data_IF_091567824464
#
_entry.id   IF_091567824464
#
_cell.length_a   1.000
_cell.length_b   1.000
_cell.length_c   1.000
_cell.angle_alpha   90.00
_cell.angle_beta   90.00
_cell.angle_gamma   90.00
#
_symmetry.space_group_name_H-M   'P 1'
#
loop_
_entity.id
_entity.type
_entity.pdbx_description
1 polymer ?
#
# COMPACT_ATOMS: atom_id res chain seq x y z
N UNK A 1 27.92 -10.92 -8.73
CA UNK A 1 26.82 -11.52 -7.92
C UNK A 1 26.71 -9.94 -6.91
N UNK A 2 27.67 -9.31 -7.05
CA UNK A 2 27.56 -8.00 -6.18
C UNK A 2 27.07 -7.05 -6.90
N UNK A 3 26.98 -6.73 -8.21
CA UNK A 3 26.31 -5.78 -8.76
C UNK A 3 24.85 -5.93 -9.00
N UNK A 4 24.11 -6.53 -8.90
CA UNK A 4 22.67 -7.03 -8.93
C UNK A 4 22.10 -6.59 -7.53
N UNK A 5 22.04 -6.05 -6.32
CA UNK A 5 21.58 -5.80 -4.74
C UNK A 5 22.14 -4.11 -5.68
N UNK A 6 23.16 -4.31 -5.91
CA UNK A 6 23.67 -2.55 -6.08
C UNK A 6 22.93 -1.83 -7.21
N UNK A 7 22.74 -2.23 -8.66
CA UNK A 7 22.03 -1.79 -9.61
C UNK A 7 20.23 -1.61 -9.55
N UNK A 8 19.89 -2.48 -8.42
CA UNK A 8 18.80 -2.94 -8.34
C UNK A 8 18.68 -1.61 -6.84
N UNK A 9 18.94 -1.45 -6.19
CA UNK A 9 18.39 -0.98 -5.00
C UNK A 9 18.87 1.01 -5.52
N UNK A 10 20.21 0.84 -6.32
CA UNK A 10 19.65 2.12 -6.59
C UNK A 10 19.25 2.86 -7.54
N UNK A 11 19.53 2.09 -9.05
CA UNK A 11 19.17 2.24 -10.50
C UNK A 11 17.56 1.35 -10.44
N UNK A 12 17.13 1.02 -10.00
CA UNK A 12 16.24 0.11 -10.44
C UNK A 12 16.19 -0.63 -11.64
N UNK A 13 17.35 -1.54 -11.47
CA UNK A 13 17.44 -2.33 -12.59
C UNK A 13 17.78 -3.33 -12.59
N UNK A 14 17.52 -4.27 -13.26
CA UNK A 14 17.34 -5.84 -13.42
C UNK A 14 18.79 -6.26 -14.37
N UNK A 15 19.48 -6.24 -13.56
CA UNK A 15 21.26 -6.58 -14.20
C UNK A 15 20.62 -8.02 -15.69
N UNK A 16 20.22 -8.53 -15.35
CA UNK A 16 19.77 -9.86 -16.41
C UNK A 16 18.10 -9.55 -17.08
N UNK A 17 17.69 -8.22 -17.22
CA UNK A 17 16.32 -7.93 -18.10
C UNK A 17 17.06 -8.25 -19.27
N UNK A 18 17.96 -8.19 -20.00
CA UNK A 18 18.37 -8.14 -21.73
C UNK A 18 19.43 -9.78 -21.67
N UNK A 19 19.89 -10.24 -20.72
CA UNK A 19 20.64 -11.02 -20.54
C UNK A 19 20.59 -12.70 -20.22
N UNK A 20 19.43 -13.43 -20.35
CA UNK A 20 18.87 -14.49 -19.84
C UNK A 20 19.94 -15.74 -19.62
N UNK A 21 21.07 -15.63 -20.48
CA UNK A 21 21.87 -16.59 -20.58
C UNK A 21 23.11 -15.76 -18.81
N UNK A 22 23.56 -14.39 -18.77
CA UNK A 22 24.22 -14.21 -17.63
C UNK A 22 23.29 -15.12 -16.66
N UNK A 23 22.00 -14.46 -16.77
CA UNK A 23 20.89 -14.74 -15.78
C UNK A 23 21.53 -16.43 -15.08
N UNK A 24 21.07 -17.21 -16.13
CA UNK A 24 21.24 -19.12 -15.88
C UNK A 24 22.60 -18.98 -15.17
N UNK A 25 23.96 -18.77 -15.57
CA UNK A 25 25.21 -18.53 -15.22
C UNK A 25 25.32 -18.40 -13.88
N UNK A 26 24.46 -17.06 -13.59
CA UNK A 26 24.31 -16.43 -12.30
C UNK A 26 23.51 -17.53 -11.06
N UNK A 27 22.61 -17.77 -11.53
CA UNK A 27 21.87 -18.71 -10.60
C UNK A 27 22.09 -19.85 -10.25
N UNK A 28 22.99 -20.92 -11.30
CA UNK A 28 23.79 -22.03 -11.19
C UNK A 28 24.83 -21.24 -10.75
N UNK A 29 25.25 -20.75 -10.15
CA UNK A 29 26.69 -20.05 -9.72
C UNK A 29 26.47 -19.79 -8.41
N UNK A 30 25.38 -19.54 -7.88
CA UNK A 30 24.76 -19.36 -6.42
C UNK A 30 24.27 -20.58 -5.82
N UNK A 31 24.32 -22.09 -6.39
CA UNK A 31 24.03 -23.10 -6.48
C UNK A 31 25.45 -23.84 -5.48
N UNK A 32 26.24 -23.18 -5.67
CA UNK A 32 27.84 -23.87 -5.39
C UNK A 32 28.16 -23.62 -3.82
N UNK A 33 28.68 -24.52 -3.18
CA UNK A 33 28.79 -24.29 -2.03
C UNK A 33 30.21 -23.40 -1.61
N UNK A 34 30.91 -23.45 -2.19
CA UNK A 34 32.26 -22.47 -2.51
C UNK A 34 31.73 -21.31 -2.83
N UNK A 35 30.74 -20.74 -3.78
CA UNK A 35 30.13 -19.65 -3.93
C UNK A 35 29.03 -18.42 -2.76
N UNK A 36 28.13 -20.29 -2.16
CA UNK A 36 27.49 -19.51 -1.24
C UNK A 36 28.35 -19.30 0.44
N UNK A 37 29.87 -19.32 0.51
CA UNK A 37 30.42 -19.97 1.88
C UNK A 37 31.33 -18.34 1.47
N UNK A 38 31.63 -17.60 -0.02
CA UNK A 38 32.29 -16.72 0.03
C UNK A 38 31.37 -15.24 -0.45
N UNK A 39 29.93 -15.43 -0.64
CA UNK A 39 29.30 -14.27 -1.29
C UNK A 39 28.54 -13.75 -0.17
N UNK A 40 29.41 -12.19 0.27
CA UNK A 40 28.69 -11.60 1.46
C UNK A 40 27.14 -11.10 1.23
N UNK A 41 26.37 -10.71 1.84
CA UNK A 41 24.90 -10.34 1.98
C UNK A 41 24.52 -9.52 0.86
N UNK A 42 23.58 -8.81 0.43
CA UNK A 42 23.29 -8.28 -0.75
C UNK A 42 23.83 -6.22 0.28
N UNK A 43 23.42 -6.41 1.13
CA UNK A 43 23.24 -4.91 2.41
C UNK A 43 24.94 -4.32 2.10
N UNK A 44 25.91 -5.26 2.06
CA UNK A 44 27.31 -5.16 2.15
C UNK A 44 27.93 -4.34 1.04
N UNK A 45 27.19 -5.38 -0.24
CA UNK A 45 27.47 -4.60 -1.33
C UNK A 45 27.12 -3.33 -1.53
N UNK A 46 26.05 -2.91 -1.23
CA UNK A 46 24.72 -1.82 -1.48
C UNK A 46 25.81 -0.78 -0.70
N UNK A 47 26.51 -1.40 1.05
CA UNK A 47 27.21 0.08 1.17
C UNK A 47 28.44 0.09 0.37
N UNK A 48 29.01 -0.77 0.38
CA UNK A 48 30.58 -1.08 -0.34
C UNK A 48 30.57 0.01 -1.80
N UNK A 49 29.21 0.02 -2.10
CA UNK A 49 29.09 1.29 -3.76
C UNK A 49 28.73 2.52 -3.49
N UNK A 50 28.11 2.62 -1.84
CA UNK A 50 27.67 3.96 -1.72
C UNK A 50 28.63 5.32 -1.82
N UNK A 51 29.64 4.90 -2.17
CA UNK A 51 30.51 6.01 -1.95
C UNK A 51 30.99 6.25 -3.88
N UNK A 52 30.42 5.29 -4.68
CA UNK A 52 30.19 5.65 -6.48
C UNK A 52 28.69 6.18 -6.88
N UNK A 53 27.98 6.11 -5.91
CA UNK A 53 26.74 6.74 -5.97
C UNK A 53 26.40 8.45 -5.90
N UNK A 54 25.94 8.89 -6.70
CA UNK A 54 25.92 10.45 -6.26
C UNK A 54 25.63 10.73 -4.87
N UNK A 55 25.73 11.57 -4.13
CA UNK A 55 25.21 11.94 -2.93
C UNK A 55 23.56 12.61 -3.00
N UNK A 56 23.41 13.27 -4.11
CA UNK A 56 21.87 13.61 -4.61
C UNK A 56 21.06 12.91 -4.99
N UNK A 57 21.46 11.21 -5.13
CA UNK A 57 20.11 10.18 -5.65
C UNK A 57 19.69 9.98 -4.49
N UNK A 58 18.29 9.51 -4.79
CA UNK A 58 17.55 10.03 -3.94
C UNK A 58 16.99 8.42 -2.46
N UNK A 59 17.92 7.56 -3.09
CA UNK A 59 17.64 6.58 -1.88
C UNK A 59 19.59 6.67 -0.97
N UNK A 60 20.09 7.67 -1.52
CA UNK A 60 21.87 7.70 -1.06
C UNK A 60 22.03 7.87 0.47
N UNK A 61 21.13 8.72 1.10
CA UNK A 61 21.34 8.44 2.38
C UNK A 61 20.51 7.69 3.38
N UNK A 62 19.54 7.02 2.45
CA UNK A 62 18.91 5.38 3.22
C UNK A 62 19.71 4.99 3.29
N UNK A 63 20.63 4.36 2.22
CA UNK A 63 21.22 2.92 2.18
C UNK A 63 22.13 2.89 2.75
N UNK A 64 21.82 1.22 3.25
CA UNK A 64 21.23 0.13 2.92
C UNK A 64 19.92 0.53 3.99
N UNK A 65 18.75 0.16 3.46
CA UNK A 65 17.80 0.19 4.32
C UNK A 65 15.96 -0.37 3.75
N UNK A 66 14.92 0.01 4.23
CA UNK A 66 13.64 0.31 3.81
C UNK A 66 13.22 1.77 3.41
N UNK A 67 12.89 1.76 2.12
CA UNK A 67 12.28 3.30 1.55
C UNK A 67 10.43 3.06 1.11
N UNK A 68 9.73 3.54 2.01
CA UNK A 68 8.47 3.49 1.03
C UNK A 68 8.02 4.81 0.18
N UNK A 69 8.05 4.64 -1.20
CA UNK A 69 7.64 5.75 -1.74
C UNK A 69 5.80 5.94 -1.82
N UNK A 70 5.69 6.70 -1.62
CA UNK A 70 4.29 6.86 -1.40
C UNK A 70 3.63 8.51 -1.80
N UNK A 71 2.43 8.34 -1.83
CA UNK A 71 1.60 9.87 -2.07
C UNK A 71 1.18 10.65 -1.30
N UNK A 72 0.93 11.32 -0.27
CA UNK A 72 -0.14 11.21 1.13
C UNK A 72 -1.44 12.02 0.34
N UNK A 73 -1.83 12.01 -0.43
CA UNK A 73 -3.11 11.82 -1.01
C UNK A 73 -3.90 10.56 -1.77
N UNK A 74 -2.87 9.40 -1.55
CA UNK A 74 -3.53 8.34 -2.57
C UNK A 74 -4.03 7.23 -1.45
N UNK A 75 -5.23 7.08 -1.65
CA UNK A 75 -5.44 5.75 -0.16
C UNK A 75 -4.86 4.72 -0.29
N UNK A 76 -4.16 3.76 -1.57
CA UNK A 76 -3.84 2.90 -1.66
C UNK A 76 -2.37 2.98 -0.98
N UNK A 77 -1.73 4.58 -0.56
CA UNK A 77 -0.19 4.86 -0.08
C UNK A 77 -0.81 4.84 1.89
N UNK A 78 -1.76 4.97 1.65
CA UNK A 78 -2.31 4.89 3.10
C UNK A 78 -2.03 3.86 3.93
N UNK A 79 -2.52 2.52 2.96
CA UNK A 79 -3.05 1.22 3.61
C UNK A 79 -1.52 0.91 4.17
N UNK A 80 -0.08 0.78 3.54
CA UNK A 80 1.54 0.66 4.30
C UNK A 80 1.39 1.32 5.14
N UNK A 81 1.35 2.90 5.33
CA UNK A 81 1.48 4.11 6.37
C UNK A 81 0.66 3.51 7.35
N UNK A 82 -0.92 3.25 7.45
CA UNK A 82 -1.60 2.59 8.22
C UNK A 82 -1.05 1.55 9.28
N UNK A 83 -0.26 0.45 8.25
CA UNK A 83 0.28 -1.14 8.92
C UNK A 83 1.45 -0.21 10.11
N UNK A 84 2.70 0.34 9.06
CA UNK A 84 3.45 1.13 9.75
C UNK A 84 2.98 1.96 10.99
N UNK A 85 2.37 2.40 11.20
CA UNK A 85 1.37 3.24 12.29
C UNK A 85 1.03 2.73 13.41
N UNK A 86 0.01 1.65 13.21
CA UNK A 86 -0.29 0.08 13.78
C UNK A 86 0.43 -0.56 14.40
N UNK A 87 1.38 -1.39 13.62
CA UNK A 87 2.62 -1.93 14.37
C UNK A 87 3.74 -1.36 15.15
N UNK A 88 3.97 0.52 14.71
CA UNK A 88 5.16 1.01 15.32
C UNK A 88 6.17 0.64 14.31
N UNK A 89 6.06 0.62 13.03
CA UNK A 89 7.46 0.20 12.34
C UNK A 89 7.81 1.91 12.05
N UNK A 90 9.30 2.64 12.20
CA UNK A 90 9.35 3.44 11.69
C UNK A 90 9.99 3.22 10.01
N UNK A 91 9.60 3.39 9.29
CA UNK A 91 10.17 3.48 7.75
C UNK A 91 10.54 5.00 7.40
N UNK A 92 11.50 5.20 6.43
CA UNK A 92 11.63 6.46 5.48
C UNK A 92 10.79 6.38 4.71
N UNK A 93 10.13 7.19 4.62
CA UNK A 93 9.17 7.59 3.74
C UNK A 93 8.96 8.79 2.45
N UNK A 94 9.28 8.43 1.17
CA UNK A 94 9.85 9.18 0.26
C UNK A 94 8.55 9.68 -0.37
N UNK A 95 8.08 11.01 -0.83
CA UNK A 95 7.19 11.64 -1.36
C UNK A 95 7.31 12.03 -2.56
N UNK A 96 6.51 10.88 -3.77
CA UNK A 96 6.53 10.49 -5.37
C UNK A 96 5.42 11.78 -5.52
N UNK A 97 5.30 12.93 -6.38
CA UNK A 97 4.39 13.91 -6.86
C UNK A 97 3.70 13.03 -8.28
N UNK A 98 2.34 12.55 -7.84
CA UNK A 98 1.78 12.10 -8.86
C UNK A 98 0.91 12.77 -10.11
N UNK A 99 1.02 14.24 -9.96
CA UNK A 99 0.61 15.27 -10.84
C UNK A 99 2.56 15.70 -11.64
N UNK A 100 3.37 15.63 -11.12
CA UNK A 100 4.32 15.77 -11.93
C UNK A 100 5.62 14.31 -11.84
N UNK A 101 5.35 13.22 -12.15
CA UNK A 101 5.99 12.15 -11.90
C UNK A 101 7.33 12.35 -12.11
N UNK A 102 8.03 11.82 -11.19
CA UNK A 102 9.57 12.14 -11.60
C UNK A 102 10.37 11.30 -12.67
N UNK A 103 10.93 11.67 -13.39
CA UNK A 103 11.05 10.34 -14.89
C UNK A 103 12.21 9.01 -14.23
N UNK A 104 12.69 9.42 -12.96
CA UNK A 104 13.09 8.30 -12.71
C UNK A 104 12.47 7.37 -11.55
N UNK A 105 11.27 8.08 -11.58
CA UNK A 105 9.93 6.62 -10.77
C UNK A 105 10.12 5.34 -10.89
N UNK A 106 9.82 5.43 -12.29
CA UNK A 106 9.15 4.18 -13.41
C UNK A 106 10.70 3.09 -13.24
N UNK A 107 11.47 3.38 -12.92
CA UNK A 107 12.78 2.69 -12.32
C UNK A 107 12.62 1.71 -11.06
N UNK A 108 12.07 2.27 -10.15
CA UNK A 108 11.51 1.33 -8.50
C UNK A 108 10.48 0.80 -9.02
N UNK A 109 9.65 1.79 -9.88
CA UNK A 109 8.02 0.72 -10.05
C UNK A 109 7.45 1.15 -12.09
N UNK A 110 7.78 0.04 -12.34
CA UNK A 110 7.31 0.20 -14.07
C UNK A 110 5.98 0.55 -14.38
N UNK A 111 4.70 0.14 -13.15
CA UNK A 111 3.64 0.53 -13.24
C UNK A 111 3.42 2.13 -12.95
N UNK A 112 4.28 2.80 -12.75
CA UNK A 112 4.16 4.18 -12.79
C UNK A 112 3.27 4.75 -11.27
N UNK A 113 3.05 3.53 -10.37
CA UNK A 113 2.21 3.65 -9.01
C UNK A 113 2.83 3.72 -7.70
N UNK A 114 2.27 4.64 -6.70
CA UNK A 114 2.49 4.54 -5.28
C UNK A 114 1.69 3.68 -4.60
N UNK A 115 2.13 2.89 -3.78
CA UNK A 115 2.91 2.67 -3.15
C UNK A 115 3.86 1.78 -3.50
N UNK A 116 5.59 2.10 -2.90
CA UNK A 116 6.61 1.02 -3.76
C UNK A 116 7.38 0.67 -2.61
N UNK A 117 7.50 -0.79 -1.89
CA UNK A 117 8.77 -0.73 -1.06
C UNK A 117 9.98 -1.26 -1.22
N UNK A 118 10.78 -0.16 -0.96
CA UNK A 118 12.36 -0.40 -1.49
C UNK A 118 12.76 -1.43 -0.17
N UNK A 119 13.46 -3.00 -0.27
CA UNK A 119 14.04 -3.34 0.94
C UNK A 119 15.63 -3.17 1.22
N UNK A 120 16.21 -3.02 1.88
CA UNK A 120 17.35 -3.30 2.47
C UNK A 120 18.37 -3.86 1.35
N UNK A 121 18.19 -5.25 0.88
CA UNK A 121 18.76 -6.16 -0.06
C UNK A 121 18.54 -5.68 -1.79
N UNK A 122 17.49 -4.30 -1.90
CA UNK A 122 17.50 -3.74 -3.01
C UNK A 122 16.19 -4.61 -3.80
N UNK A 123 15.35 -5.41 -3.15
CA UNK A 123 14.44 -5.93 -3.86
C UNK A 123 13.07 -4.47 -3.64
N UNK A 124 11.91 -4.86 -4.59
CA UNK A 124 11.04 -4.18 -4.85
C UNK A 124 9.76 -4.82 -4.28
N UNK A 125 8.74 -4.71 -3.32
CA UNK A 125 7.59 -5.08 -2.82
C UNK A 125 6.76 -4.30 -3.52
N UNK A 126 5.52 -4.60 -4.29
CA UNK A 126 4.70 -3.66 -4.98
C UNK A 126 3.47 -3.84 -4.52
N UNK A 127 2.53 -3.27 -4.89
CA UNK A 127 1.05 -3.69 -4.54
C UNK A 127 0.53 -2.98 -3.13
N UNK A 128 -0.11 -2.09 -3.17
CA UNK A 128 -0.58 -2.15 -1.46
C UNK A 128 -0.58 -2.86 -0.41
N UNK A 129 -1.87 -3.87 -0.79
CA UNK A 129 -1.94 -4.72 0.60
C UNK A 129 -0.90 -5.68 0.45
N UNK A 130 -0.19 -5.89 -0.93
CA UNK A 130 0.52 -7.03 -0.52
C UNK A 130 1.96 -6.19 0.15
N UNK A 131 2.39 -5.28 0.12
CA UNK A 131 3.44 -4.51 1.16
C UNK A 131 2.84 -3.98 2.85
N UNK A 132 1.50 -4.54 2.55
CA UNK A 132 0.85 -4.41 4.04
C UNK A 132 1.31 -5.86 4.54
N UNK A 133 0.94 -7.08 3.21
CA UNK A 133 1.24 -8.36 4.23
C UNK A 133 2.69 -8.39 4.46
N UNK A 134 3.35 -8.02 3.66
CA UNK A 134 4.65 -8.28 3.76
C UNK A 134 5.34 -7.53 4.81
N UNK A 135 4.86 -5.92 5.28
CA UNK A 135 5.26 -5.23 6.42
C UNK A 135 4.94 -6.58 7.91
N UNK A 136 3.70 -7.18 7.47
CA UNK A 136 3.34 -7.70 8.94
C UNK A 136 4.07 -9.06 9.10
N UNK A 137 4.51 -9.57 8.07
CA UNK A 137 5.36 -10.85 8.30
C UNK A 137 6.58 -10.87 8.41
N UNK A 138 7.38 -9.09 7.79
CA UNK A 138 8.61 -8.97 8.14
C UNK A 138 9.01 -8.34 9.32
N UNK A 139 8.44 -7.92 10.32
CA UNK A 139 8.13 -7.42 11.39
C UNK A 139 7.28 -7.95 12.33
N UNK A 140 7.60 -9.04 12.81
CA UNK A 140 6.68 -9.85 13.78
C UNK A 140 6.86 -9.52 15.36
N UNK A 141 7.96 -8.86 15.60
CA UNK A 141 8.19 -8.62 16.81
C UNK A 141 7.33 -7.00 17.11
N UNK A 142 6.72 -6.27 15.59
CA UNK A 142 6.66 -4.88 15.92
C UNK A 142 5.18 -4.81 15.74
N UNK A 143 4.29 -4.19 17.17
CA UNK A 143 3.00 -4.59 17.28
C UNK A 143 2.42 -5.63 17.16
N UNK A 144 0.75 -4.74 17.41
CA UNK A 144 0.06 -6.92 17.24
C UNK A 144 0.42 -7.16 15.78
N UNK A 145 -0.31 -8.49 15.63
CA UNK A 145 -0.10 -9.03 14.17
C UNK A 145 -1.79 -8.48 12.90
N UNK A 146 -1.37 -8.28 12.55
CA UNK A 146 -2.47 -7.89 11.39
C UNK A 146 -3.29 -9.20 10.61
N UNK A 147 -2.22 -9.83 10.78
CA UNK A 147 -2.97 -10.83 10.07
C UNK A 147 -2.98 -11.90 10.87
N UNK A 148 -4.32 -13.31 11.18
CA UNK A 148 -4.07 -13.93 11.66
C UNK A 148 -3.03 -15.34 11.14
N UNK A 149 -2.65 -16.25 12.12
CA UNK A 149 -2.00 -16.90 11.85
C UNK A 149 -2.25 -18.48 11.36
N UNK A 150 -3.72 -18.60 11.86
CA UNK A 150 -4.25 -20.24 11.42
C UNK A 150 -5.01 -19.87 9.74
N UNK A 151 -5.61 -20.77 9.70
CA UNK A 151 -5.78 -20.51 8.47
C UNK A 151 -8.02 -19.88 8.05
N UNK A 152 -8.44 -20.55 8.87
CA UNK A 152 -9.71 -19.81 8.71
C UNK A 152 -10.00 -18.00 8.96
N UNK A 153 -8.91 -17.68 9.97
CA UNK A 153 -8.77 -16.19 10.14
C UNK A 153 -7.93 -15.70 8.66
N UNK A 154 -6.92 -16.12 8.29
CA UNK A 154 -6.67 -16.12 7.01
C UNK A 154 -7.44 -16.00 5.76
N UNK A 155 -7.90 -16.90 5.65
CA UNK A 155 -9.29 -17.16 5.17
C UNK A 155 -10.06 -15.52 5.13
N UNK A 156 -10.64 -15.23 6.10
CA UNK A 156 -11.48 -14.07 6.68
C UNK A 156 -10.97 -12.41 6.08
N UNK A 157 -9.60 -12.16 6.77
CA UNK A 157 -9.13 -11.60 6.21
C UNK A 157 -9.30 -11.67 4.27
N UNK A 158 -8.70 -12.01 3.68
CA UNK A 158 -7.82 -12.41 2.67
C UNK A 158 -9.76 -12.25 1.53
N UNK A 159 -10.93 -12.43 2.20
CA UNK A 159 -12.30 -12.36 1.59
C UNK A 159 -12.46 -11.41 1.76
N UNK A 160 -12.54 -10.85 2.85
CA UNK A 160 -12.78 -9.29 2.85
C UNK A 160 -11.83 -8.38 2.20
N UNK A 161 -10.52 -8.93 1.95
CA UNK A 161 -9.67 -7.60 0.99
C UNK A 161 -10.29 -7.99 -0.09
N UNK A 162 -10.66 -9.05 -0.88
CA UNK A 162 -10.84 -9.28 -2.10
C UNK A 162 -12.52 -8.81 -2.30
N UNK A 163 -13.49 -8.22 -1.46
CA UNK A 163 -14.28 -7.81 -1.33
C UNK A 163 -13.85 -6.11 -1.46
N UNK A 164 -13.54 -5.47 -0.61
CA UNK A 164 -12.47 -4.20 -1.00
C UNK A 164 -12.11 -3.99 -2.41
N UNK A 165 -11.50 -5.09 -3.00
CA UNK A 165 -11.35 -4.43 -4.40
C UNK A 165 -11.97 -4.22 -5.68
N UNK A 166 -13.36 -5.02 -4.91
CA UNK A 166 -15.21 -5.20 -5.73
C UNK A 166 -15.38 -3.98 -5.36
N UNK A 167 -15.54 -3.37 -4.10
CA UNK A 167 -16.33 -1.89 -3.37
C UNK A 167 -15.74 -0.96 -4.36
N UNK A 168 -13.92 -1.16 -4.58
CA UNK A 168 -13.11 -0.01 -4.79
C UNK A 168 -13.33 0.48 -6.19
N UNK A 169 -13.24 -0.74 -7.16
CA UNK A 169 -13.48 -0.60 -8.21
C UNK A 169 -15.21 0.55 -8.91
N UNK A 170 -15.73 -0.21 -8.09
CA UNK A 170 -17.26 0.34 -8.28
C UNK A 170 -17.31 1.67 -7.62
N UNK A 171 -16.83 2.19 -6.76
CA UNK A 171 -16.74 3.62 -5.88
C UNK A 171 -15.81 4.57 -6.87
N UNK A 172 -14.67 3.75 -7.33
CA UNK A 172 -14.11 4.62 -8.83
C UNK A 172 -14.80 5.40 -9.75
N UNK A 173 -15.29 3.82 -10.29
CA UNK A 173 -15.92 4.29 -11.36
C UNK A 173 -17.15 5.17 -11.45
N UNK A 174 -17.93 5.08 -10.10
CA UNK A 174 -19.47 5.89 -9.86
C UNK A 174 -18.84 7.35 -9.30
N UNK A 175 -17.84 7.59 -8.71
CA UNK A 175 -17.06 9.17 -8.65
C UNK A 175 -16.53 9.51 -9.50
N UNK A 176 -16.31 9.02 -10.55
CA UNK A 176 -15.61 9.47 -12.01
C UNK A 176 -17.13 9.48 -12.94
N UNK A 177 -17.98 9.18 -12.90
CA UNK A 177 -19.22 9.64 -13.89
C UNK A 177 -20.73 9.17 -12.33
N UNK A 178 -20.78 10.57 -11.70
CA UNK A 178 -21.81 10.14 -10.90
C UNK A 178 -23.36 9.57 -11.45
N UNK A 179 -23.30 9.42 -12.75
CA UNK A 179 -24.50 9.16 -13.42
C UNK A 179 -24.45 7.56 -14.17
N UNK A 180 -23.11 7.35 -14.07
CA UNK A 180 -23.05 5.90 -14.25
C UNK A 180 -24.18 4.62 -13.10
N UNK A 181 -25.21 4.42 -13.54
CA UNK A 181 -26.29 3.46 -12.93
C UNK A 181 -26.10 2.22 -12.41
N UNK A 182 -25.07 1.67 -13.22
CA UNK A 182 -24.32 0.42 -13.17
C UNK A 182 -23.37 0.50 -12.29
N UNK A 183 -22.67 1.32 -12.55
CA UNK A 183 -21.53 1.59 -11.51
C UNK A 183 -22.05 1.50 -9.64
N UNK A 184 -23.30 2.52 -9.76
CA UNK A 184 -23.87 2.87 -8.51
C UNK A 184 -25.13 1.34 -7.98
N UNK A 185 -25.27 0.53 -8.84
CA UNK A 185 -25.57 -0.63 -8.57
C UNK A 185 -24.41 -1.74 -7.87
N UNK A 186 -23.41 -1.97 -8.73
CA UNK A 186 -21.93 -2.34 -8.09
C UNK A 186 -21.34 -1.76 -6.97
N UNK A 187 -21.40 -0.72 -6.48
CA UNK A 187 -21.04 -0.13 -5.07
C UNK A 187 -21.70 -0.50 -4.34
N UNK A 188 -23.18 -0.14 -4.83
CA UNK A 188 -24.35 -0.80 -3.77
C UNK A 188 -24.32 -2.16 -3.16
N UNK A 189 -23.97 -3.15 -3.72
CA UNK A 189 -23.51 -4.68 -3.73
C UNK A 189 -22.48 -4.73 -2.99
N UNK A 190 -21.54 -4.37 -3.25
CA UNK A 190 -19.96 -4.64 -2.45
C UNK A 190 -20.44 -3.45 -1.19
N UNK A 191 -20.74 -2.33 -1.25
CA UNK A 191 -20.92 -1.89 0.35
C UNK A 191 -21.85 -2.90 1.30
N UNK A 192 -22.88 -3.23 0.71
CA UNK A 192 -23.69 -3.96 1.34
C UNK A 192 -23.19 -5.63 1.56
N UNK A 193 -22.17 -5.91 0.61
CA UNK A 193 -21.62 -7.42 1.54
C UNK A 193 -20.28 -7.19 2.53
N UNK A 194 -19.92 -5.62 2.55
CA UNK A 194 -18.83 -5.52 3.35
C UNK A 194 -19.52 -5.28 4.97
N UNK A 195 -20.80 -4.30 4.58
CA UNK A 195 -21.51 -3.92 5.68
C UNK A 195 -22.04 -5.27 6.56
N UNK A 196 -22.33 -6.23 5.53
CA UNK A 196 -23.11 -7.71 6.11
C UNK A 196 -21.56 -8.44 6.80
N UNK A 197 -20.99 -8.58 6.32
CA UNK A 197 -19.34 -9.25 6.86
C UNK A 197 -18.83 -8.61 7.96
N UNK A 198 -19.28 -7.21 8.26
CA UNK A 198 -19.16 -6.35 9.36
C UNK A 198 -19.48 -6.99 10.40
N UNK A 199 -21.01 -6.85 10.57
CA UNK A 199 -21.86 -7.01 11.05
C UNK A 199 -21.69 -8.75 11.71
N UNK A 200 -21.27 -9.74 10.86
CA UNK A 200 -20.67 -11.13 11.34
C UNK A 200 -19.99 -11.24 12.53
N UNK A 201 -19.21 -9.56 13.21
CA UNK A 201 -18.41 -9.56 14.18
C UNK A 201 -17.38 -11.04 14.18
N UNK A 202 -17.08 -11.28 13.52
CA UNK A 202 -16.13 -12.47 13.01
C UNK A 202 -14.72 -12.48 14.15
N UNK A 203 -13.92 -11.43 14.25
CA UNK A 203 -12.81 -11.41 15.19
C UNK A 203 -13.22 -10.88 16.66
N UNK A 204 -14.50 -10.72 16.73
CA UNK A 204 -15.28 -9.89 18.19
C UNK A 204 -15.61 -8.64 17.97
N UNK A 205 -16.63 -8.89 18.99
CA UNK A 205 -17.29 -6.78 18.94
C UNK A 205 -16.36 -5.58 18.68
N UNK A 206 -16.76 -3.99 18.29
CA UNK A 206 -16.00 -3.37 17.50
C UNK A 206 -16.50 -3.12 16.62
N UNK A 207 -16.15 -1.94 15.84
CA UNK A 207 -16.41 -1.40 14.61
C UNK A 207 -15.39 -1.23 13.47
N UNK A 208 -14.58 -2.61 14.09
CA UNK A 208 -13.52 -2.79 12.68
C UNK A 208 -13.97 -4.33 12.67
N UNK A 209 -13.21 -5.09 11.38
CA UNK A 209 -13.19 -6.14 11.09
C UNK A 209 -12.13 -6.84 11.71
N UNK A 210 -11.21 -6.85 12.55
CA UNK A 210 -10.47 -7.20 13.85
C UNK A 210 -11.19 -6.88 14.92
N UNK A 211 -12.40 -6.99 15.33
CA UNK A 211 -13.30 -6.43 16.20
C UNK A 211 -13.19 -5.30 17.36
N UNK A 212 -11.80 -4.62 18.38
CA UNK A 212 -12.11 -3.88 18.92
C UNK A 212 -10.19 -3.02 18.20
N UNK A 213 -9.98 -3.71 17.20
CA UNK A 213 -8.20 -2.68 16.54
C UNK A 213 -8.40 -3.83 15.20
N UNK A 214 -7.51 -2.48 14.38
CA UNK A 214 -7.64 -2.68 13.39
C UNK A 214 -6.84 -4.21 12.69
N UNK A 215 -7.37 -4.62 11.55
CA UNK A 215 -6.59 -6.22 11.03
C UNK A 215 -6.19 -5.56 9.29
N UNK A 216 -5.91 -6.51 8.82
CA UNK A 216 -5.19 -6.05 7.79
C UNK A 216 -6.35 -5.64 6.53
N UNK A 217 -7.56 -6.74 6.43
CA UNK A 217 -8.88 -6.32 5.94
C UNK A 217 -9.38 -4.81 6.20
N UNK A 218 -9.26 -4.61 7.32
CA UNK A 218 -9.87 -2.96 8.16
C UNK A 218 -8.32 -2.21 7.44
N UNK A 219 -7.69 -2.20 7.56
CA UNK A 219 -5.87 -1.68 6.37
C UNK A 219 -6.47 -1.77 5.14
N UNK A 220 -7.12 -2.48 4.46
CA UNK A 220 -7.63 -2.62 3.23
C UNK A 220 -8.86 -1.37 2.96
N UNK A 221 -9.59 -1.22 3.42
CA UNK A 221 -10.89 -0.74 3.52
C UNK A 221 -10.95 0.68 4.27
N UNK A 222 -10.25 1.18 5.30
CA UNK A 222 -10.49 2.40 6.03
C UNK A 222 -10.10 3.11 5.27
N UNK A 223 -8.74 3.10 4.56
CA UNK A 223 -8.39 4.38 3.81
C UNK A 223 -9.52 4.91 2.60
N UNK A 224 -10.34 3.56 1.82
CA UNK A 224 -11.29 3.79 0.71
C UNK A 224 -12.22 4.49 1.68
N UNK A 225 -12.96 4.04 2.50
CA UNK A 225 -13.83 5.17 3.01
C UNK A 225 -13.43 6.49 3.48
N UNK A 226 -12.48 6.55 4.17
CA UNK A 226 -11.95 7.90 4.71
C UNK A 226 -11.98 8.93 3.66
N UNK A 227 -10.98 8.56 2.34
CA UNK A 227 -11.48 9.39 1.03
C UNK A 227 -12.94 9.18 0.75
N UNK A 228 -13.32 8.56 0.58
CA UNK A 228 -15.07 8.54 -0.08
C UNK A 228 -15.89 9.66 0.86
N UNK A 229 -15.94 9.49 2.01
CA UNK A 229 -16.28 10.86 3.07
C UNK A 229 -15.51 11.63 2.62
N UNK A 230 -14.81 11.85 2.43
CA UNK A 230 -13.93 13.31 1.68
C UNK A 230 -14.62 13.81 -0.20
N UNK A 231 -15.03 12.89 -0.87
CA UNK A 231 -15.58 13.09 -1.56
C UNK A 231 -16.80 13.15 -1.46
N UNK A 232 -17.60 12.69 -0.83
CA UNK A 232 -19.25 12.93 -0.91
C UNK A 232 -19.92 13.89 0.24
N UNK A 233 -20.62 14.61 -0.39
CA UNK A 233 -21.42 14.41 -1.35
C UNK A 233 -20.89 15.19 -2.82
N UNK A 234 -20.08 15.92 -2.26
CA UNK A 234 -19.65 17.22 -3.55
C UNK A 234 -19.66 16.68 -5.12
N UNK A 235 -18.90 15.48 -4.53
CA UNK A 235 -18.64 14.96 -5.99
C UNK A 235 -19.01 13.57 -6.45
N UNK A 236 -20.65 13.81 -5.74
CA UNK A 236 -21.35 12.63 -6.26
C UNK A 236 -23.07 13.21 -6.16
N UNK A 237 -23.07 14.15 -6.95
CA UNK A 237 -24.33 14.87 -7.46
C UNK A 237 -25.35 14.88 -6.23
N UNK A 238 -24.40 15.38 -4.81
CA UNK A 238 -25.35 15.36 -3.80
C UNK A 238 -25.41 14.26 -3.10
N UNK A 239 -25.20 12.95 -3.33
CA UNK A 239 -25.00 11.49 -2.58
C UNK A 239 -24.15 11.15 -1.51
N UNK A 240 -24.65 11.34 -0.41
CA UNK A 240 -23.79 10.76 0.95
C UNK A 240 -24.00 9.31 0.22
N UNK A 241 -22.63 8.36 -0.04
CA UNK A 241 -22.61 7.04 -0.53
C UNK A 241 -22.81 5.97 1.33
N UNK A 242 -22.32 6.75 1.98
CA UNK A 242 -22.25 5.65 3.45
C UNK A 242 -23.32 5.93 4.49
N UNK A 243 -24.32 6.81 3.76
CA UNK A 243 -25.51 7.19 4.46
C UNK A 243 -26.09 6.09 4.36
N UNK A 244 -26.15 5.21 4.11
CA UNK A 244 -27.23 3.47 4.26
C UNK A 244 -26.20 2.40 4.66
N UNK A 245 -24.69 2.75 5.13
CA UNK A 245 -24.26 1.58 5.61
C UNK A 245 -23.52 2.06 6.62
N UNK A 246 -23.93 1.98 7.76
CA UNK A 246 -23.79 2.59 9.40
C UNK A 246 -22.36 2.14 9.53
N UNK A 247 -22.30 0.47 9.56
CA UNK A 247 -21.07 0.34 10.05
C UNK A 247 -19.96 0.55 9.69
N UNK A 248 -19.83 0.26 8.05
CA UNK A 248 -18.88 1.45 7.19
C UNK A 248 -18.63 2.59 7.81
N UNK A 249 -19.77 3.59 7.84
CA UNK A 249 -19.46 4.50 8.53
C UNK A 249 -18.90 5.28 9.51
N UNK A 250 -18.99 3.83 10.60
CA UNK A 250 -18.78 3.92 11.62
C UNK A 250 -16.92 2.96 11.98
N UNK A 251 -16.89 2.38 11.19
CA UNK A 251 -15.64 1.79 10.92
C UNK A 251 -14.63 3.42 10.34
N UNK A 252 -15.42 3.95 9.54
CA UNK A 252 -14.32 5.02 8.93
C UNK A 252 -13.76 6.07 9.83
N UNK A 253 -14.98 6.35 10.65
CA UNK A 253 -15.42 7.08 11.93
C UNK A 253 -13.86 6.93 13.19
N UNK A 254 -13.76 5.68 13.05
CA UNK A 254 -13.12 4.98 14.34
C UNK A 254 -11.55 4.77 13.72
N UNK A 255 -11.80 4.65 12.30
CA UNK A 255 -10.41 4.76 11.71
C UNK A 255 -9.57 6.12 11.80
N UNK A 256 -10.42 7.10 11.43
CA UNK A 256 -9.67 8.14 11.32
C UNK A 256 -9.25 9.18 12.76
N UNK A 257 -10.04 8.95 13.80
CA UNK A 257 -10.31 9.10 14.86
C UNK A 257 -9.18 8.37 15.89
N UNK A 258 -8.75 6.86 15.50
CA UNK A 258 -7.33 6.17 15.89
C UNK A 258 -6.80 6.86 15.89
N UNK A 259 -5.14 6.39 16.82
CA UNK A 259 -4.14 7.07 17.19
C UNK A 259 -3.44 6.61 15.62
N UNK A 260 -3.68 5.53 14.79
CA UNK A 260 -2.78 5.28 13.76
C UNK A 260 -3.66 6.13 12.42
N UNK A 261 -4.72 6.06 12.64
CA UNK A 261 -5.52 7.33 11.99
C UNK A 261 -4.97 9.03 11.62
N UNK A 262 -4.56 9.22 12.70
CA UNK A 262 -4.08 10.71 13.08
C UNK A 262 -2.87 10.64 12.49
N UNK A 263 -2.27 9.44 12.16
CA UNK A 263 -0.93 9.60 12.11
C UNK A 263 -0.75 9.87 10.73
N UNK A 264 -1.65 9.55 9.86
CA UNK A 264 -1.56 8.87 8.63
C UNK A 264 -2.38 9.90 7.39
N UNK A 265 -3.64 9.85 7.92
CA UNK A 265 -5.06 10.46 7.06
C UNK A 265 -4.65 12.21 7.25
N UNK A 266 -4.63 13.05 6.11
CA UNK A 266 -5.25 13.96 6.30
C UNK A 266 -6.49 14.36 6.61
N UNK A 267 -6.60 15.69 6.52
CA UNK A 267 -7.92 16.35 7.35
C UNK A 267 -9.27 15.88 5.81
N UNK A 268 -10.60 15.85 6.37
CA UNK A 268 -10.98 15.40 5.36
C UNK A 268 -11.28 16.55 4.38
N UNK A 269 -11.09 17.91 4.60
CA UNK A 269 -11.12 18.95 3.77
C UNK A 269 -10.09 19.39 3.01
N UNK A 270 -8.52 18.91 3.38
CA UNK A 270 -7.58 18.48 2.25
C UNK A 270 -7.77 17.49 1.12
N UNK A 271 -8.16 16.57 1.65
CA UNK A 271 -8.54 15.45 0.88
C UNK A 271 -9.51 15.97 -0.34
N UNK A 272 -10.86 16.59 0.09
CA UNK A 272 -11.41 16.81 -0.39
C UNK A 272 -11.25 18.23 -1.60
N UNK A 273 -10.10 19.19 -1.19
CA UNK A 273 -9.34 20.31 -2.13
C UNK A 273 -8.75 19.54 -2.82
N UNK A 274 -8.24 18.73 -2.91
CA UNK A 274 -7.25 17.92 -3.87
C UNK A 274 -8.10 16.84 -4.83
N UNK A 275 -9.34 16.72 -4.60
CA UNK A 275 -10.16 16.26 -5.66
C UNK A 275 -11.04 17.06 -6.25
N UNK A 276 -11.28 17.87 -5.82
CA UNK A 276 -12.13 19.03 -6.69
C UNK A 276 -10.89 19.16 -7.81
N UNK A 277 -9.68 19.04 -7.44
CA UNK A 277 -8.56 19.83 -8.36
C UNK A 277 -8.54 18.73 -9.49
N UNK A 278 -8.69 17.75 -9.12
CA UNK A 278 -7.72 16.24 -10.05
C UNK A 278 -8.79 15.73 -10.78
N UNK A 279 -10.56 15.60 -10.17
CA UNK A 279 -11.30 15.07 -10.35
C UNK A 279 -12.76 15.85 -11.34
N UNK A 280 -12.65 17.14 -11.35
CA UNK A 280 -13.54 18.03 -11.91
C UNK A 280 -13.37 17.83 -13.19
N UNK A 281 -14.22 17.42 -14.48
CA UNK A 281 -14.09 18.06 -15.78
C UNK A 281 -13.66 19.08 -15.95
N UNK A 282 -12.56 18.92 -16.86
CA UNK A 282 -12.07 20.27 -17.56
C UNK A 282 -13.53 20.52 -18.64
N UNK A 283 -13.81 22.29 -17.26
CA UNK A 283 -14.85 22.93 -18.37
C UNK A 283 -14.98 23.20 -19.99
#
# INVERSE_FOLDING_TARGET
ACFRPVLSYYCGYDIFHNAPRLKKMYVTSMQRTTVKETISKPEEYIIGFKSKVPKSHVTWSLAPGYVLFVNKYSPFSDRPRLACALKNIDLPMLEIDLKQLPPWFRWFNQRETVPTLLTPQGTYVHESQLIVHYLDDGFPEHGPALLPKDADGSYHVRFVESNVDYFMDAMYSFIKDPKNMNAKEEFDWGAGELEKLLAEHQFGEGPFFGGATMNAADVSLVPMLVHLKACTPELTEGQDLLANYKLLAAAAEAGLTSEAGKKVFLSLSEYSSIYKTFLRPSS
#
